data_IF_672412914311
#
_entry.id   IF_672412914311
#
_cell.length_a   1.000
_cell.length_b   1.000
_cell.length_c   1.000
_cell.angle_alpha   90.00
_cell.angle_beta   90.00
_cell.angle_gamma   90.00
#
_symmetry.space_group_name_H-M   'P 1'
#
loop_
_entity.id
_entity.type
_entity.pdbx_description
1 polymer ?
#
# COMPACT_ATOMS: atom_id res chain seq x y z
N UNK A 1 2.69 -11.81 12.77
CA UNK A 1 2.37 -10.97 11.63
C UNK A 1 1.83 -9.75 12.97
N UNK A 2 0.93 -10.57 14.08
CA UNK A 2 0.05 -9.33 15.04
C UNK A 2 1.33 -8.27 15.52
N UNK A 3 2.05 -9.05 16.59
CA UNK A 3 3.20 -8.23 17.44
C UNK A 3 3.93 -7.26 16.28
N UNK A 4 4.01 -7.49 15.41
CA UNK A 4 5.21 -6.38 14.59
C UNK A 4 4.51 -5.30 13.63
N UNK A 5 2.49 -5.51 13.64
CA UNK A 5 1.68 -4.81 13.47
C UNK A 5 1.69 -3.45 14.50
N UNK A 6 1.69 -3.95 16.00
CA UNK A 6 1.64 -3.44 16.97
C UNK A 6 3.00 -2.61 17.41
N UNK A 7 3.66 -2.91 17.43
CA UNK A 7 5.22 -2.41 17.36
C UNK A 7 4.88 -1.20 16.67
N UNK A 8 4.89 -1.13 14.99
CA UNK A 8 4.28 -0.10 14.46
C UNK A 8 3.02 0.93 14.36
N UNK A 9 2.29 0.20 14.80
CA UNK A 9 1.09 1.07 15.59
C UNK A 9 1.68 2.09 16.44
N UNK A 10 2.27 1.47 17.63
CA UNK A 10 3.12 2.36 18.99
C UNK A 10 3.64 3.25 18.22
N UNK A 11 5.01 3.02 17.48
CA UNK A 11 5.94 3.76 16.87
C UNK A 11 5.09 4.94 16.33
N UNK A 12 4.33 4.77 15.41
CA UNK A 12 4.01 5.63 14.32
C UNK A 12 2.86 6.49 14.96
N UNK A 13 2.14 6.31 16.79
CA UNK A 13 1.36 6.87 17.52
C UNK A 13 -0.12 6.67 16.40
N UNK A 14 -0.39 5.16 15.72
CA UNK A 14 -1.42 5.51 14.61
C UNK A 14 -2.42 5.10 15.78
N UNK A 15 -3.61 5.45 15.65
CA UNK A 15 -4.98 5.38 16.20
C UNK A 15 -5.07 3.93 16.43
N UNK A 16 -5.47 3.50 15.50
CA UNK A 16 -5.47 1.75 14.85
C UNK A 16 -4.52 1.26 14.46
N UNK A 17 -4.80 -0.43 14.53
CA UNK A 17 -4.11 -1.22 13.77
C UNK A 17 -5.43 -2.54 13.35
N UNK A 18 -5.16 -2.62 12.02
CA UNK A 18 -5.77 -3.70 11.07
C UNK A 18 -5.07 -4.62 10.75
N UNK A 19 -5.08 -5.53 11.31
CA UNK A 19 -4.47 -7.31 10.50
C UNK A 19 -4.77 -7.55 9.69
N UNK A 20 -4.66 -8.22 8.73
CA UNK A 20 -5.12 -9.05 7.57
C UNK A 20 -6.27 -8.56 6.91
N UNK A 21 -5.62 -7.12 6.27
CA UNK A 21 -6.68 -6.38 5.30
C UNK A 21 -6.51 -6.84 3.63
N UNK A 22 -5.74 -8.25 3.63
CA UNK A 22 -5.52 -9.18 2.52
C UNK A 22 -5.54 -8.15 1.07
N UNK A 23 -4.83 -7.09 1.13
CA UNK A 23 -4.32 -6.28 -0.45
C UNK A 23 -4.43 -7.67 -1.04
N UNK A 24 -4.41 -7.22 -2.78
CA UNK A 24 -5.03 -5.97 -3.31
C UNK A 24 -7.29 -5.95 -2.85
N UNK A 25 -7.45 -7.07 -1.99
CA UNK A 25 -8.54 -6.98 -1.93
C UNK A 25 -9.37 -5.77 -1.12
N UNK A 26 -10.16 -4.84 -1.65
CA UNK A 26 -10.64 -3.73 -1.57
C UNK A 26 -11.50 -3.95 0.13
N UNK A 27 -12.16 -4.80 0.61
CA UNK A 27 -12.98 -4.95 1.42
C UNK A 27 -12.39 -4.86 2.85
N UNK A 28 -11.36 -4.72 3.43
CA UNK A 28 -11.36 -4.16 4.55
C UNK A 28 -10.82 -2.87 4.96
N UNK A 29 -10.28 -1.85 3.62
CA UNK A 29 -10.37 -0.57 3.47
C UNK A 29 -11.23 -0.15 3.00
N UNK A 30 -12.51 -0.97 2.18
CA UNK A 30 -14.22 -0.34 2.38
C UNK A 30 -14.61 -0.32 3.59
N UNK A 31 -14.63 -1.09 4.38
CA UNK A 31 -15.07 -1.34 5.91
C UNK A 31 -15.12 -0.36 6.51
N UNK A 32 -13.02 -0.17 6.71
CA UNK A 32 -12.97 1.31 7.41
C UNK A 32 -13.55 2.62 7.25
N UNK A 33 -13.48 3.02 5.68
CA UNK A 33 -14.06 4.34 5.33
C UNK A 33 -15.28 4.30 5.67
N UNK A 34 -16.52 2.88 5.32
CA UNK A 34 -17.47 2.95 5.46
C UNK A 34 -17.94 3.52 7.52
N UNK A 35 -17.10 2.67 8.19
CA UNK A 35 -17.58 2.58 9.46
C UNK A 35 -16.98 3.96 10.11
N UNK A 36 -16.28 4.88 9.33
CA UNK A 36 -15.71 6.20 10.08
C UNK A 36 -16.14 7.16 8.90
N UNK A 37 -16.92 6.65 8.22
CA UNK A 37 -17.75 7.85 7.02
C UNK A 37 -17.13 8.89 6.72
N UNK A 38 -15.29 8.29 6.33
CA UNK A 38 -14.73 9.29 5.57
C UNK A 38 -15.38 9.60 4.21
N UNK A 39 -14.88 11.11 4.02
CA UNK A 39 -14.71 10.98 2.60
C UNK A 39 -13.74 10.60 1.65
N UNK A 40 -13.96 9.53 0.79
CA UNK A 40 -12.84 8.59 0.21
C UNK A 40 -11.92 9.68 -1.06
N UNK A 41 -12.04 11.15 -1.27
CA UNK A 41 -11.12 11.95 -1.90
C UNK A 41 -10.52 12.67 -0.75
N UNK A 42 -10.81 12.53 1.03
CA UNK A 42 -9.58 12.90 1.97
C UNK A 42 -8.55 11.50 2.32
N UNK A 43 -8.72 10.92 1.52
CA UNK A 43 -7.97 9.10 2.14
C UNK A 43 -7.22 9.18 0.94
N UNK A 44 -6.28 8.52 1.38
CA UNK A 44 -5.12 8.28 0.90
C UNK A 44 -4.17 7.16 1.20
N UNK A 45 -3.67 6.45 0.42
CA UNK A 45 -3.15 4.99 0.65
C UNK A 45 -1.55 5.01 0.52
N UNK A 46 -0.68 5.10 1.37
CA UNK A 46 0.74 5.19 0.61
C UNK A 46 1.52 3.68 1.12
N UNK A 47 2.07 3.11 0.01
CA UNK A 47 2.39 1.76 -0.16
C UNK A 47 3.61 1.80 -0.99
N UNK A 48 4.58 0.50 -0.72
CA UNK A 48 5.60 0.40 -1.62
C UNK A 48 5.70 -0.61 -3.25
N UNK A 49 4.12 -1.27 -3.30
CA UNK A 49 3.96 -1.64 -4.34
C UNK A 49 3.20 -1.30 -5.32
N UNK A 50 3.57 -1.72 -6.20
CA UNK A 50 3.32 -0.38 -7.36
C UNK A 50 1.58 -1.34 -7.80
N UNK A 51 1.25 -2.44 -8.18
CA UNK A 51 0.33 -3.07 -8.96
C UNK A 51 -0.66 -3.45 -7.15
N UNK A 52 -0.22 -4.07 -6.27
CA UNK A 52 -1.29 -4.58 -5.17
C UNK A 52 -1.72 -3.16 -4.73
N UNK A 53 -1.38 -1.61 -4.12
CA UNK A 53 -1.66 -0.94 -3.23
C UNK A 53 -2.45 -0.09 -4.24
N UNK A 54 -2.22 0.41 -5.68
CA UNK A 54 -2.65 0.66 -6.33
C UNK A 54 -4.00 0.50 -6.87
N UNK A 55 -4.14 -0.83 -7.06
CA UNK A 55 -5.24 -1.33 -6.75
C UNK A 55 -6.23 -1.70 -5.73
N UNK A 56 -6.03 -1.39 -4.97
CA UNK A 56 -6.53 -1.57 -3.73
C UNK A 56 -7.09 0.15 -3.41
N UNK A 57 -6.19 0.64 -3.92
CA UNK A 57 -7.07 2.18 -3.81
C UNK A 57 -7.51 2.69 -4.92
N UNK A 58 -7.30 2.09 -6.04
CA UNK A 58 -8.36 2.28 -7.34
C UNK A 58 -9.50 1.88 -7.10
N UNK A 59 -9.70 0.41 -6.26
CA UNK A 59 -11.28 0.20 -6.17
C UNK A 59 -11.95 1.16 -5.25
N UNK A 60 -11.21 1.16 -4.17
CA UNK A 60 -12.00 2.34 -3.20
C UNK A 60 -11.98 3.82 -3.61
N UNK A 61 -11.97 4.21 -4.46
CA UNK A 61 -11.54 5.57 -5.11
C UNK A 61 -11.02 6.35 -4.35
N UNK A 62 -9.77 5.99 -3.96
CA UNK A 62 -8.72 6.97 -2.76
C UNK A 62 -6.94 7.30 -3.57
N UNK A 63 -6.85 8.07 -2.93
CA UNK A 63 -5.52 8.61 -3.55
C UNK A 63 -4.26 7.59 -2.94
N UNK A 64 -3.73 7.10 -3.87
CA UNK A 64 -2.22 6.58 -4.18
C UNK A 64 -0.66 7.09 -4.21
N UNK A 65 -0.28 7.01 -2.71
CA UNK A 65 0.80 7.56 -3.01
C UNK A 65 2.24 6.22 -2.16
N UNK A 66 2.55 6.38 -4.03
CA UNK A 66 3.80 5.57 -3.70
C UNK A 66 5.11 5.68 -2.96
N UNK A 67 5.89 4.94 -2.02
CA UNK A 67 7.01 5.20 -1.06
C UNK A 67 7.98 4.33 -1.77
N UNK A 68 9.16 4.99 -1.21
CA UNK A 68 10.05 3.74 -1.21
C UNK A 68 10.28 2.85 -0.33
N UNK A 69 10.50 1.48 -0.93
CA UNK A 69 10.74 -0.01 0.05
C UNK A 69 11.41 0.62 1.16
N UNK A 70 10.85 -0.03 2.11
CA UNK A 70 11.72 0.49 3.49
C UNK A 70 12.71 -0.62 3.84
N UNK A 71 12.55 -2.10 3.72
CA UNK A 71 13.19 -3.68 3.49
C UNK A 71 13.29 -4.07 2.26
N UNK A 72 14.57 -4.81 2.83
CA UNK A 72 15.03 -5.71 1.57
C UNK A 72 14.91 -7.16 1.31
N UNK A 73 14.18 -7.37 2.56
CA UNK A 73 13.73 -8.74 2.66
C UNK A 73 11.98 -9.05 2.58
N UNK A 74 11.49 -9.64 1.34
CA UNK A 74 10.32 -10.10 1.50
C UNK A 74 10.95 -11.56 1.25
N UNK A 75 9.05 -11.76 1.72
CA UNK A 75 8.79 -13.23 1.81
C UNK A 75 8.37 -13.92 0.32
N UNK A 76 8.49 -15.22 0.04
CA UNK A 76 8.06 -15.68 -1.04
C UNK A 76 7.02 -15.10 -1.88
N UNK A 77 6.20 -14.92 -1.46
CA UNK A 77 4.78 -14.33 -1.84
C UNK A 77 4.92 -12.63 -2.30
N UNK A 78 5.51 -12.04 -1.61
CA UNK A 78 6.16 -10.68 -1.86
C UNK A 78 7.12 -10.15 -2.80
N UNK A 79 8.45 -11.24 -2.79
CA UNK A 79 9.06 -12.26 -4.16
C UNK A 79 8.62 -12.04 -5.54
N UNK A 80 7.04 -13.00 -5.75
CA UNK A 80 6.31 -12.77 -6.86
C UNK A 80 5.83 -12.03 -7.48
N UNK A 81 5.43 -11.23 -6.32
CA UNK A 81 4.78 -9.45 -6.74
C UNK A 81 5.53 -8.79 -7.30
N UNK A 82 6.98 -8.39 -6.81
CA UNK A 82 7.59 -7.71 -6.95
C UNK A 82 8.21 -8.02 -8.35
N UNK A 83 8.55 -9.36 -8.80
CA UNK A 83 8.44 -10.12 -10.21
C UNK A 83 7.63 -9.71 -11.61
N UNK A 84 6.21 -10.04 -11.30
CA UNK A 84 5.43 -9.35 -11.77
C UNK A 84 5.28 -7.75 -12.16
N UNK A 85 5.49 -6.98 -10.75
CA UNK A 85 5.82 -5.36 -10.99
C UNK A 85 6.88 -5.07 -11.53
N UNK A 86 8.29 -6.17 -11.60
CA UNK A 86 8.84 -5.23 -12.61
C UNK A 86 8.83 -4.19 -14.08
N UNK A 87 8.32 -5.07 -14.58
CA UNK A 87 7.98 -4.61 -16.16
C UNK A 87 7.14 -3.11 -15.90
N UNK A 88 6.21 -3.40 -15.06
CA UNK A 88 5.92 -1.78 -14.54
C UNK A 88 6.29 -0.46 -14.40
N UNK A 89 7.43 -1.35 -13.39
CA UNK A 89 8.16 -0.50 -12.65
C UNK A 89 9.17 0.51 -13.52
N UNK A 90 9.81 -0.77 -14.23
CA UNK A 90 10.57 0.01 -15.57
C UNK A 90 10.39 0.96 -16.76
N UNK A 91 8.82 0.42 -16.79
CA UNK A 91 8.04 0.82 -17.97
C UNK A 91 7.88 2.50 -17.15
N UNK A 92 7.42 2.93 -16.00
CA UNK A 92 7.20 4.17 -15.24
C UNK A 92 7.87 5.10 -15.11
N UNK A 93 9.19 4.26 -14.83
CA UNK A 93 10.42 4.97 -14.68
C UNK A 93 10.91 5.12 -16.06
N UNK A 94 10.97 4.74 -17.16
CA UNK A 94 11.36 5.25 -18.61
C UNK A 94 10.22 6.23 -18.60
N UNK A 95 9.53 6.51 -18.72
CA UNK A 95 8.06 7.59 -18.91
C UNK A 95 8.33 8.84 -17.62
N UNK A 96 9.11 8.63 -16.82
CA UNK A 96 9.47 9.72 -15.87
C UNK A 96 8.31 10.03 -14.71
N UNK A 97 7.21 9.08 -14.68
CA UNK A 97 6.48 8.73 -13.85
C UNK A 97 6.66 8.52 -12.27
N UNK A 98 7.98 8.12 -12.06
CA UNK A 98 8.26 7.24 -10.48
C UNK A 98 9.46 8.63 -10.96
N UNK A 99 8.77 9.70 -9.64
CA UNK A 99 9.86 10.98 -9.72
C UNK A 99 10.82 11.02 -8.42
N UNK A 100 11.66 9.62 -9.17
CA UNK A 100 13.14 9.51 -8.03
C UNK A 100 14.25 9.62 -9.17
N UNK A 101 14.78 10.61 -8.97
CA UNK A 101 15.84 10.84 -9.08
C UNK A 101 16.40 11.65 -7.19
N UNK A 102 16.69 10.95 -6.85
CA UNK A 102 17.22 11.36 -5.48
C UNK A 102 18.96 10.99 -5.48
#
# INVERSE_FOLDING_TARGET
NIQRGEAFQKALGAKWLITEAFKPAPGALRAVIEAKKLDPRAVCLAGDQLITDRLCAKWNKIFFVLVKPVVDYDQAATRLNRLLERPFRRSWERRGLLGLKI
#
